data_IF_723838119564
#
_entry.id   IF_723838119564
#
_cell.length_a   1.000
_cell.length_b   1.000
_cell.length_c   1.000
_cell.angle_alpha   90.00
_cell.angle_beta   90.00
_cell.angle_gamma   90.00
#
_symmetry.space_group_name_H-M   'P 1'
#
loop_
_entity.id
_entity.type
_entity.pdbx_description
1 polymer ?
#
# COMPACT_ATOMS: atom_id res chain seq x y z
N UNK A 1 4.94 -16.21 -12.10
CA UNK A 1 5.64 -17.55 -10.85
C UNK A 1 5.70 -16.62 -9.44
N UNK A 2 5.03 -17.98 -8.80
CA UNK A 2 5.67 -17.89 -7.43
C UNK A 2 5.91 -18.55 -7.06
N UNK A 3 7.02 -18.16 -5.99
CA UNK A 3 8.51 -18.56 -5.66
C UNK A 3 7.64 -19.52 -4.64
N UNK A 4 8.19 -20.80 -4.10
CA UNK A 4 7.47 -21.36 -2.90
C UNK A 4 8.70 -22.57 -2.13
N UNK A 5 8.22 -22.30 -0.98
CA UNK A 5 9.10 -22.83 -0.32
C UNK A 5 8.26 -24.22 0.45
N UNK A 6 8.97 -25.27 0.54
CA UNK A 6 7.66 -26.64 1.01
C UNK A 6 6.61 -26.16 0.07
N UNK A 7 6.48 -26.37 -1.41
CA UNK A 7 5.20 -26.49 -1.85
C UNK A 7 3.72 -27.11 -0.91
N UNK A 8 3.43 -26.71 -0.91
CA UNK A 8 2.62 -25.52 -1.32
C UNK A 8 2.77 -24.10 -0.39
N UNK A 9 3.25 -23.92 0.33
CA UNK A 9 3.88 -22.77 1.24
C UNK A 9 4.40 -22.06 0.53
N UNK A 10 4.54 -20.45 1.08
CA UNK A 10 4.98 -19.69 0.31
C UNK A 10 5.77 -18.70 1.40
N UNK A 11 6.84 -18.63 0.91
CA UNK A 11 8.09 -17.36 1.95
C UNK A 11 7.32 -15.96 2.32
N UNK A 12 7.62 -15.61 3.08
CA UNK A 12 7.48 -14.34 3.26
C UNK A 12 8.62 -13.46 3.61
N UNK A 13 8.54 -12.25 2.53
CA UNK A 13 9.02 -11.21 1.54
C UNK A 13 8.84 -10.15 2.44
N UNK A 14 10.23 -8.87 2.15
CA UNK A 14 9.88 -7.50 1.84
C UNK A 14 8.69 -6.96 0.97
N UNK A 15 8.10 -7.31 -0.25
CA UNK A 15 7.68 -7.55 -1.03
C UNK A 15 6.60 -8.04 -0.93
N UNK A 16 6.50 -8.98 -0.02
CA UNK A 16 5.01 -10.04 -0.26
C UNK A 16 4.14 -9.91 0.15
N UNK A 17 3.88 -8.15 0.45
CA UNK A 17 2.49 -7.96 0.80
C UNK A 17 1.37 -8.43 2.21
N UNK A 18 2.26 -9.21 3.04
CA UNK A 18 1.79 -10.12 3.79
C UNK A 18 0.76 -9.08 4.85
N UNK A 19 -0.44 -9.06 4.94
CA UNK A 19 -1.32 -8.34 5.95
C UNK A 19 -1.77 -9.42 7.14
N UNK A 20 -1.11 -9.30 8.44
CA UNK A 20 -1.23 -9.95 9.76
C UNK A 20 -2.15 -9.22 10.25
N UNK A 21 -3.43 -9.09 9.76
CA UNK A 21 -4.61 -8.67 10.86
C UNK A 21 -5.17 -9.66 12.06
N UNK A 22 -4.74 -9.40 13.64
CA UNK A 22 -5.21 -9.68 14.74
C UNK A 22 -6.10 -9.89 14.55
N UNK A 23 -6.20 -11.62 14.63
CA UNK A 23 -7.45 -12.29 14.89
C UNK A 23 -7.93 -12.79 16.63
N UNK A 24 -7.12 -12.06 17.61
CA UNK A 24 -7.24 -11.77 18.83
C UNK A 24 -7.60 -10.40 19.30
N UNK A 25 -8.01 -9.95 20.09
CA UNK A 25 -8.40 -8.96 20.77
C UNK A 25 -7.25 -8.24 20.99
N UNK A 26 -7.06 -7.14 20.35
CA UNK A 26 -5.61 -6.11 20.53
C UNK A 26 -6.51 -4.99 21.63
N UNK A 27 -6.16 -5.57 23.20
CA UNK A 27 -7.19 -4.44 24.38
C UNK A 27 -6.21 -3.50 24.61
N UNK A 28 -6.70 -1.88 24.57
CA UNK A 28 -6.47 -0.94 24.69
C UNK A 28 -6.88 -0.06 25.96
N UNK A 29 -6.17 0.44 26.42
CA UNK A 29 -6.56 1.57 27.24
C UNK A 29 -6.83 2.60 26.50
N UNK A 30 -8.47 2.89 26.70
CA UNK A 30 -9.31 4.29 26.06
C UNK A 30 -9.02 4.92 27.13
N UNK A 31 -9.28 6.10 26.80
CA UNK A 31 -9.99 7.56 27.90
C UNK A 31 -11.52 7.26 27.90
N UNK A 32 -11.92 7.11 29.41
CA UNK A 32 -13.14 7.51 29.48
C UNK A 32 -13.71 8.14 31.15
N UNK A 33 -14.60 8.93 31.04
CA UNK A 33 -14.70 9.82 32.50
C UNK A 33 -15.69 9.66 33.02
N UNK A 34 -15.61 9.92 34.52
CA UNK A 34 -14.15 10.13 35.21
C UNK A 34 -13.55 8.47 35.53
N UNK A 35 -11.94 8.75 35.67
CA UNK A 35 -11.46 7.55 35.99
C UNK A 35 -11.77 6.06 36.46
N UNK A 36 -11.68 4.71 35.98
CA UNK A 36 -10.43 4.47 35.37
C UNK A 36 -10.34 4.39 33.63
N UNK A 37 -9.02 4.21 33.01
CA UNK A 37 -9.36 3.80 31.46
C UNK A 37 -10.61 2.51 31.31
N UNK A 38 -10.95 2.70 30.35
CA UNK A 38 -12.18 1.82 29.44
C UNK A 38 -11.26 0.62 28.38
N UNK A 39 -10.85 -0.46 28.82
CA UNK A 39 -10.55 -1.14 27.63
C UNK A 39 -11.42 -1.42 26.89
N UNK A 40 -10.67 -1.26 25.58
CA UNK A 40 -10.99 -1.30 24.30
C UNK A 40 -10.64 -1.93 23.57
N UNK A 41 -11.42 -3.16 22.28
CA UNK A 41 -10.55 -3.80 21.40
C UNK A 41 -10.24 -2.70 20.22
N UNK A 42 -8.94 -2.25 20.02
CA UNK A 42 -8.72 -1.57 18.53
C UNK A 42 -8.06 -2.28 17.47
N UNK A 43 -8.28 -2.48 16.45
CA UNK A 43 -7.70 -2.89 15.07
C UNK A 43 -6.50 -3.05 15.54
N UNK A 44 -5.47 -4.01 15.03
CA UNK A 44 -4.02 -4.09 14.75
C UNK A 44 -3.61 -5.18 13.72
N UNK A 45 -3.04 -4.23 12.50
CA UNK A 45 -2.84 -5.06 11.36
C UNK A 45 -1.21 -4.83 11.26
N UNK A 46 -0.15 -6.03 11.03
CA UNK A 46 0.81 -5.78 10.87
C UNK A 46 0.96 -6.09 9.39
N UNK A 47 2.54 -5.50 8.55
CA UNK A 47 2.32 -5.40 7.29
C UNK A 47 3.66 -5.67 6.84
N UNK A 48 4.07 -6.98 6.46
CA UNK A 48 5.49 -7.31 5.95
C UNK A 48 6.66 -6.76 5.40
N UNK A 49 6.00 -5.61 4.57
CA UNK A 49 7.01 -4.58 4.39
C UNK A 49 7.23 -3.21 4.99
N UNK A 50 6.35 -3.25 6.08
CA UNK A 50 6.54 -1.97 6.89
C UNK A 50 7.89 -2.24 8.30
N UNK A 51 8.69 -1.25 8.14
CA UNK A 51 9.44 -1.16 9.28
C UNK A 51 10.47 -2.83 9.44
N UNK A 52 10.57 -3.71 8.23
CA UNK A 52 10.95 -4.89 8.65
C UNK A 52 12.43 -4.83 9.18
N UNK A 53 12.80 -6.22 10.20
CA UNK A 53 14.01 -6.26 11.33
C UNK A 53 13.93 -7.73 11.39
N UNK A 54 14.92 -8.38 11.04
CA UNK A 54 15.75 -9.85 10.73
C UNK A 54 15.15 -10.20 9.47
N UNK A 55 15.17 -9.83 9.03
CA UNK A 55 15.37 -10.26 7.45
C UNK A 55 16.66 -10.58 6.60
N UNK A 56 16.34 -11.36 6.16
CA UNK A 56 17.37 -11.85 5.10
C UNK A 56 18.59 -10.47 4.84
N UNK A 57 20.38 -10.48 5.20
CA UNK A 57 21.01 -9.50 4.35
C UNK A 57 21.37 -10.12 3.07
N UNK A 58 21.51 -11.07 2.68
CA UNK A 58 22.40 -11.99 1.76
C UNK A 58 21.84 -12.36 1.02
N UNK A 59 20.72 -12.67 0.83
CA UNK A 59 19.67 -13.66 0.06
C UNK A 59 18.36 -12.86 -0.36
N UNK A 60 17.60 -12.75 -1.51
CA UNK A 60 16.73 -12.08 -1.89
C UNK A 60 15.90 -13.00 -2.67
N UNK A 61 14.39 -12.92 -2.65
CA UNK A 61 13.41 -13.60 -3.78
C UNK A 61 13.04 -12.18 -4.22
N UNK A 62 13.25 -12.77 -5.86
CA UNK A 62 12.86 -11.16 -6.82
C UNK A 62 13.39 -10.07 -6.87
N UNK A 63 14.99 -9.80 -5.92
CA UNK A 63 15.17 -8.36 -4.83
C UNK A 63 14.39 -7.81 -3.85
N UNK A 64 13.87 -8.96 -3.46
CA UNK A 64 13.10 -8.55 -1.58
C UNK A 64 13.77 -9.69 -1.37
N UNK A 65 14.34 -8.95 0.21
CA UNK A 65 14.98 -9.45 1.78
C UNK A 65 13.75 -10.56 2.33
N UNK A 66 14.45 -11.74 2.56
CA UNK A 66 13.39 -12.87 3.07
C UNK A 66 13.22 -12.75 4.48
N UNK A 67 12.06 -13.24 4.98
CA UNK A 67 11.65 -13.11 6.76
C UNK A 67 12.02 -14.70 7.12
N UNK A 68 13.14 -14.45 7.71
CA UNK A 68 13.87 -16.00 8.25
C UNK A 68 13.62 -15.49 9.92
N UNK A 69 13.64 -17.10 10.45
CA UNK A 69 13.46 -16.99 11.95
C UNK A 69 14.16 -15.73 12.80
N UNK A 70 13.31 -15.18 13.61
CA UNK A 70 13.22 -14.67 14.65
C UNK A 70 12.58 -12.57 14.14
N UNK A 71 12.57 -12.56 12.55
CA UNK A 71 11.80 -11.46 11.68
C UNK A 71 10.40 -11.02 12.64
N UNK A 72 10.21 -9.14 12.34
CA UNK A 72 9.24 -8.66 12.60
C UNK A 72 9.52 -7.78 11.70
N UNK A 73 8.12 -7.24 11.66
CA UNK A 73 7.76 -5.86 11.01
C UNK A 73 6.76 -5.24 11.68
N UNK A 74 6.37 -3.80 11.48
CA UNK A 74 5.62 -2.93 12.09
C UNK A 74 3.70 -3.09 11.38
N UNK A 75 3.55 -2.67 12.95
CA UNK A 75 1.93 -2.74 12.53
C UNK A 75 1.02 -1.19 12.87
N UNK A 76 0.06 -1.19 12.36
CA UNK A 76 -0.78 0.00 12.99
C UNK A 76 -2.32 -0.57 13.12
N UNK A 77 -3.29 0.78 13.19
CA UNK A 77 -4.30 0.34 13.66
C UNK A 77 -5.15 0.87 15.18
N UNK A 78 -4.20 1.27 16.07
CA UNK A 78 -4.58 1.33 17.55
C UNK A 78 -3.64 2.89 18.21
N UNK A 79 -3.99 3.80 17.20
CA UNK A 79 -3.32 4.69 17.47
C UNK A 79 -4.12 6.00 18.81
N UNK A 80 -5.37 5.43 18.49
CA UNK A 80 -6.59 6.16 19.39
C UNK A 80 -5.60 6.11 21.20
N UNK A 81 -5.26 4.59 21.34
CA UNK A 81 -4.99 4.34 22.29
C UNK A 81 -3.27 5.14 23.40
N UNK A 82 -2.95 5.77 22.47
CA UNK A 82 -1.52 6.18 22.61
C UNK A 82 -0.89 7.48 23.53
N UNK A 83 -2.57 8.06 23.52
CA UNK A 83 -2.80 9.18 25.25
C UNK A 83 -2.58 8.75 26.51
N UNK A 84 -2.97 7.33 26.11
CA UNK A 84 -3.55 6.64 27.04
C UNK A 84 -2.50 5.43 27.78
N UNK A 85 -1.66 5.29 27.13
CA UNK A 85 -0.09 4.06 27.32
C UNK A 85 -0.41 2.98 26.47
N UNK A 86 -1.68 2.95 25.21
CA UNK A 86 -1.46 1.96 24.52
C UNK A 86 -2.03 0.59 24.82
N UNK A 87 -1.45 -0.44 24.60
CA UNK A 87 -2.17 -2.07 24.70
C UNK A 87 -1.98 -2.05 25.84
N UNK A 88 -2.77 -3.07 26.64
CA UNK A 88 -3.13 -3.33 28.06
C UNK A 88 -1.83 -4.41 28.56
N UNK A 89 -1.66 -5.17 27.88
CA UNK A 89 -0.50 -5.66 27.98
C UNK A 89 0.72 -5.55 27.27
N UNK A 90 1.27 -4.82 26.15
CA UNK A 90 2.40 -4.31 25.60
C UNK A 90 2.47 -2.95 26.14
N UNK A 91 1.92 -2.51 26.76
CA UNK A 91 2.07 -0.87 26.86
C UNK A 91 2.72 -0.22 25.65
N UNK A 92 2.01 -0.49 24.53
CA UNK A 92 2.64 -0.29 23.36
C UNK A 92 1.38 0.39 22.62
N UNK A 93 1.83 1.35 21.45
CA UNK A 93 0.59 1.09 19.96
C UNK A 93 1.85 0.98 19.29
N UNK A 94 1.01 0.56 17.81
CA UNK A 94 2.22 0.11 16.24
C UNK A 94 3.03 -0.35 16.94
N UNK A 95 3.07 -1.56 18.16
CA UNK A 95 4.41 -2.26 18.33
C UNK A 95 4.27 -3.33 17.06
N UNK A 96 5.78 -3.91 17.20
CA UNK A 96 5.90 -5.12 16.17
C UNK A 96 5.10 -6.02 16.34
N UNK A 97 5.04 -6.24 14.98
CA UNK A 97 4.07 -7.79 14.74
C UNK A 97 5.49 -9.15 14.54
N UNK A 98 5.41 -9.95 15.55
CA UNK A 98 6.72 -11.08 15.45
C UNK A 98 6.21 -12.26 14.92
N UNK A 99 6.84 -13.27 14.32
CA UNK A 99 6.27 -14.05 13.83
C UNK A 99 6.65 -15.65 15.14
N UNK A 100 5.24 -15.99 15.54
CA UNK A 100 5.56 -17.20 16.71
C UNK A 100 5.74 -18.44 16.27
N UNK A 101 5.32 -18.56 14.91
CA UNK A 101 6.08 -20.15 13.85
C UNK A 101 7.37 -19.91 14.11
N UNK A 102 7.94 -21.64 13.87
CA UNK A 102 8.95 -21.62 13.40
C UNK A 102 9.80 -21.56 11.97
N UNK A 103 9.16 -21.33 11.17
CA UNK A 103 8.95 -21.18 10.05
C UNK A 103 9.01 -22.59 8.98
N UNK A 104 9.74 -22.68 8.41
CA UNK A 104 10.56 -23.80 6.96
C UNK A 104 10.97 -24.96 8.43
N UNK A 105 10.73 -26.12 8.17
CA UNK A 105 11.55 -26.66 9.01
C UNK A 105 13.14 -27.88 8.28
N UNK A 106 13.08 -27.08 7.08
CA UNK A 106 14.16 -28.02 6.22
C UNK A 106 14.58 -26.93 4.97
N UNK A 107 14.25 -25.84 4.90
CA UNK A 107 14.40 -24.68 4.26
C UNK A 107 15.26 -23.64 5.12
N UNK A 108 16.04 -23.18 5.23
CA UNK A 108 16.99 -22.26 5.38
C UNK A 108 17.91 -21.76 4.73
N UNK A 109 17.72 -19.91 5.21
CA UNK A 109 18.84 -19.07 4.66
C UNK A 109 19.51 -18.50 5.62
N UNK A 110 20.81 -18.35 5.65
CA UNK A 110 21.84 -17.93 6.50
C UNK A 110 21.70 -18.54 7.27
N UNK A 111 21.57 -19.99 7.82
CA UNK A 111 21.50 -20.76 8.53
C UNK A 111 20.35 -20.63 9.42
N UNK A 112 19.05 -19.76 9.32
CA UNK A 112 17.53 -19.61 10.05
C UNK A 112 16.55 -20.32 9.03
N UNK A 113 15.78 -20.93 9.46
CA UNK A 113 14.29 -21.13 9.36
C UNK A 113 13.73 -19.83 8.29
N UNK A 114 13.10 -20.44 7.11
CA UNK A 114 12.14 -19.19 6.34
C UNK A 114 11.04 -19.10 6.97
N UNK A 115 10.63 -17.63 7.03
CA UNK A 115 9.28 -17.58 7.71
C UNK A 115 8.47 -17.76 6.01
N UNK A 116 7.25 -18.40 6.65
CA UNK A 116 5.48 -18.82 5.39
C UNK A 116 4.84 -18.19 6.00
N UNK A 117 3.82 -17.48 5.31
CA UNK A 117 2.89 -17.07 5.24
C UNK A 117 1.65 -17.68 6.43
N UNK A 118 1.87 -19.11 6.43
CA UNK A 118 0.80 -19.72 7.14
C UNK A 118 1.37 -19.76 8.88
N UNK A 119 2.79 -18.58 9.16
CA UNK A 119 2.90 -18.70 10.46
C UNK A 119 2.26 -18.12 11.24
N UNK A 120 2.00 -18.43 12.38
CA UNK A 120 1.14 -17.41 13.60
C UNK A 120 2.02 -16.39 13.74
N UNK A 121 1.88 -15.50 14.41
CA UNK A 121 2.02 -14.18 14.57
C UNK A 121 1.79 -13.53 15.97
N UNK A 122 2.39 -12.69 16.85
CA UNK A 122 2.50 -11.70 17.88
C UNK A 122 2.28 -10.31 17.09
N UNK A 123 1.02 -9.96 17.61
CA UNK A 123 0.78 -7.99 17.20
C UNK A 123 0.76 -7.37 18.90
N UNK A 124 0.99 -5.95 17.81
CA UNK A 124 1.27 -5.15 18.76
C UNK A 124 2.10 -5.55 20.08
N UNK A 125 3.26 -6.30 19.88
CA UNK A 125 4.31 -6.01 21.41
C UNK A 125 4.71 -5.20 21.59
N UNK A 126 4.99 -5.05 22.98
CA UNK A 126 5.88 -4.14 23.49
C UNK A 126 7.27 -3.73 22.65
N UNK A 127 8.18 -2.87 23.09
CA UNK A 127 9.15 -2.24 21.97
C UNK A 127 10.32 -3.47 21.73
N UNK A 128 10.76 -4.21 22.96
CA UNK A 128 11.44 -5.60 22.87
C UNK A 128 10.78 -6.79 21.78
N UNK A 129 9.74 -6.71 21.70
CA UNK A 129 8.40 -7.93 20.92
C UNK A 129 8.11 -8.58 21.63
N UNK A 130 7.90 -8.07 23.12
CA UNK A 130 7.12 -8.99 23.92
C UNK A 130 6.61 -7.90 25.23
N UNK A 131 6.07 -8.19 25.98
CA UNK A 131 4.62 -8.62 25.80
C UNK A 131 3.94 -8.63 24.60
N UNK A 132 3.44 -9.76 24.17
CA UNK A 132 2.59 -9.35 22.77
C UNK A 132 0.57 -8.83 23.33
N UNK A 133 0.27 -8.03 22.91
CA UNK A 133 -0.82 -7.59 23.07
C UNK A 133 -2.09 -7.90 22.29
N UNK A 134 -2.13 -8.77 21.32
CA UNK A 134 -2.47 -9.58 20.38
C UNK A 134 -1.65 -10.45 19.41
N UNK A 135 -2.78 -11.32 18.84
CA UNK A 135 -2.13 -12.30 17.69
C UNK A 135 -2.37 -12.59 16.73
N UNK A 136 -2.04 -13.07 15.23
CA UNK A 136 -2.42 -13.10 14.39
C UNK A 136 -2.36 -14.97 14.13
N UNK A 137 -3.07 -15.64 14.27
CA UNK A 137 -3.36 -17.18 14.14
C UNK A 137 -3.31 -17.84 12.83
N UNK A 138 -3.89 -17.20 11.40
CA UNK A 138 -3.89 -17.63 10.68
C UNK A 138 -2.82 -17.22 9.73
N UNK A 139 -2.00 -16.38 10.15
CA UNK A 139 -0.94 -15.98 9.59
C UNK A 139 -1.13 -14.78 8.65
N UNK A 140 0.02 -14.60 7.91
CA UNK A 140 -0.12 -13.48 6.81
C UNK A 140 -0.80 -13.72 5.92
N UNK A 141 -2.35 -12.94 5.37
CA UNK A 141 -3.07 -13.22 4.53
C UNK A 141 -2.13 -12.24 3.01
N UNK A 142 -2.48 -12.86 1.61
CA UNK A 142 -1.65 -12.09 0.60
C UNK A 142 -3.38 -11.91 -0.29
N UNK A 143 -3.91 -10.31 -0.13
CA UNK A 143 -5.07 -10.15 -0.96
C UNK A 143 -5.05 -11.11 -2.25
N UNK A 144 -5.76 -12.00 -2.28
CA UNK A 144 -5.72 -13.19 -3.37
C UNK A 144 -7.16 -12.81 -4.25
N UNK A 145 -8.27 -12.63 -2.73
CA UNK A 145 -9.37 -12.47 -3.51
C UNK A 145 -9.60 -10.79 -4.05
N UNK A 146 -11.07 -10.57 -4.88
CA UNK A 146 -10.91 -9.27 -5.48
C UNK A 146 -11.87 -8.39 -4.41
N UNK A 147 -12.32 -8.93 -3.16
CA UNK A 147 -12.64 -7.93 -2.22
C UNK A 147 -11.48 -7.66 -1.02
N UNK A 148 -10.54 -8.48 -0.86
CA UNK A 148 -9.23 -8.32 -0.44
C UNK A 148 -8.40 -7.08 -1.01
N UNK A 149 -8.37 -7.35 -2.14
CA UNK A 149 -7.76 -6.66 -2.91
C UNK A 149 -8.35 -4.92 -2.70
N UNK A 150 -9.54 -5.24 -2.83
CA UNK A 150 -10.68 -3.60 -2.82
C UNK A 150 -9.78 -2.72 -1.63
N UNK A 151 -10.21 -3.62 -0.51
CA UNK A 151 -10.09 -3.30 1.21
C UNK A 151 -8.16 -2.87 0.80
N UNK A 152 -7.44 -3.53 0.50
CA UNK A 152 -6.38 -3.18 0.67
C UNK A 152 -5.62 -1.90 -0.65
N UNK A 153 -6.35 -1.43 -1.53
CA UNK A 153 -6.32 -0.65 -2.49
C UNK A 153 -7.23 0.73 -1.53
N UNK A 154 -7.77 0.61 -0.72
CA UNK A 154 -8.21 1.29 0.22
C UNK A 154 -7.81 1.81 0.79
N UNK A 155 -6.90 1.33 1.71
CA UNK A 155 -6.28 0.97 2.95
C UNK A 155 -5.07 2.22 2.56
N UNK A 156 -4.46 1.86 0.82
CA UNK A 156 -3.16 2.39 0.26
C UNK A 156 -3.61 3.95 -0.19
N UNK A 157 -5.19 3.85 0.10
CA UNK A 157 -5.61 5.85 -0.53
C UNK A 157 -5.42 6.40 0.43
N UNK A 158 -6.31 5.71 1.80
CA UNK A 158 -5.89 6.34 3.10
C UNK A 158 -4.56 6.73 3.58
N UNK A 159 -3.61 5.63 3.44
CA UNK A 159 -2.18 5.98 4.12
C UNK A 159 -1.17 7.44 3.33
N UNK A 160 -1.89 6.83 1.95
CA UNK A 160 -1.17 8.08 0.97
C UNK A 160 -1.94 8.96 1.32
N UNK A 161 -3.02 9.36 1.32
CA UNK A 161 -3.79 10.84 1.72
C UNK A 161 -3.40 11.14 3.01
N UNK A 162 -3.66 10.68 4.38
CA UNK A 162 -3.16 11.57 5.30
C UNK A 162 -1.14 11.33 5.31
N UNK A 163 -0.37 10.86 4.82
CA UNK A 163 0.98 10.50 4.87
C UNK A 163 1.10 12.23 4.17
N UNK A 164 0.94 12.14 2.92
CA UNK A 164 0.86 13.44 1.57
C UNK A 164 0.19 14.44 2.74
N UNK A 165 -0.61 14.37 3.09
CA UNK A 165 -1.52 15.47 3.55
C UNK A 165 -0.55 16.38 5.44
N UNK A 166 -0.08 15.26 5.95
CA UNK A 166 0.78 15.19 7.23
C UNK A 166 2.02 16.39 6.96
N UNK A 167 2.80 15.83 5.69
CA UNK A 167 3.81 16.39 5.58
C UNK A 167 3.94 17.61 4.45
N UNK A 168 2.76 17.97 4.09
CA UNK A 168 2.38 18.91 3.44
C UNK A 168 1.42 20.22 4.38
N UNK A 169 1.58 19.75 5.78
CA UNK A 169 1.35 20.58 6.75
C UNK A 169 -0.51 20.72 6.85
N UNK A 170 -1.23 19.59 6.47
CA UNK A 170 -2.43 19.57 6.68
C UNK A 170 -2.98 18.43 7.30
N UNK A 171 -2.70 17.95 8.89
CA UNK A 171 -3.19 16.77 9.26
C UNK A 171 -4.36 16.76 9.90
N UNK A 172 -5.07 15.85 9.63
CA UNK A 172 -6.48 15.46 10.51
C UNK A 172 -6.82 16.41 11.43
N UNK A 173 -7.88 17.68 11.51
CA UNK A 173 -8.93 17.35 10.09
C UNK A 173 -8.73 18.55 9.00
N UNK A 174 -7.27 19.34 9.73
CA UNK A 174 -7.39 20.11 7.99
C UNK A 174 -7.36 19.31 6.75
N UNK A 175 -8.28 20.59 5.94
CA UNK A 175 -8.17 20.13 4.43
C UNK A 175 -7.36 20.85 3.51
N UNK A 176 -6.23 20.53 2.14
CA UNK A 176 -5.64 20.89 1.80
C UNK A 176 -6.75 22.10 0.45
N UNK A 177 -6.85 22.83 0.01
CA UNK A 177 -8.34 23.24 -1.02
C UNK A 177 -7.54 23.70 -1.96
N UNK A 178 -8.09 24.13 -3.04
CA UNK A 178 -7.79 24.78 -4.84
C UNK A 178 -6.28 24.05 -5.31
N UNK A 179 -5.65 25.31 -5.41
CA UNK A 179 -4.06 24.72 -6.05
C UNK A 179 -3.16 23.72 -5.32
N UNK A 180 -3.55 23.73 -3.98
CA UNK A 180 -2.44 23.08 -3.33
C UNK A 180 -3.23 21.69 -3.33
N UNK A 181 -4.50 21.41 -2.97
CA UNK A 181 -4.76 20.14 -3.08
C UNK A 181 -4.59 19.19 -4.79
N UNK A 182 -4.65 20.39 -5.77
CA UNK A 182 -4.62 19.47 -6.85
C UNK A 182 -2.63 18.71 -7.17
N UNK A 183 -1.80 19.61 -6.43
CA UNK A 183 -0.38 19.52 -6.44
C UNK A 183 -0.48 18.44 -5.43
N UNK A 184 -1.13 18.25 -4.23
CA UNK A 184 -1.03 17.23 -3.34
C UNK A 184 -1.71 16.15 -3.93
N UNK A 185 -3.00 15.78 -4.69
CA UNK A 185 -2.99 14.33 -5.24
C UNK A 185 -2.32 14.00 -5.86
N UNK A 186 -1.08 14.95 -7.15
CA UNK A 186 -0.51 14.07 -8.10
C UNK A 186 0.37 13.48 -7.11
N UNK A 187 0.92 13.92 -5.83
CA UNK A 187 1.87 13.38 -4.85
C UNK A 187 1.00 12.10 -3.99
N UNK A 188 -0.24 12.00 -3.97
CA UNK A 188 -0.90 11.08 -3.68
C UNK A 188 -1.29 10.09 -4.97
N UNK A 189 -1.36 10.23 -5.73
CA UNK A 189 -1.18 9.35 -6.72
C UNK A 189 -0.23 8.50 -6.91
N UNK A 190 1.05 9.18 -7.13
CA UNK A 190 2.33 8.83 -6.76
C UNK A 190 2.47 8.16 -5.86
N UNK A 191 2.32 8.25 -4.35
CA UNK A 191 2.57 7.07 -3.40
C UNK A 191 1.49 6.12 -3.83
N UNK A 192 0.71 6.27 -4.11
CA UNK A 192 -0.55 4.94 -3.97
C UNK A 192 0.28 4.10 -5.61
N UNK A 193 0.36 4.53 -6.50
CA UNK A 193 1.48 3.80 -7.50
C UNK A 193 2.50 2.80 -7.19
N UNK A 194 3.59 3.70 -6.05
CA UNK A 194 4.46 3.41 -5.64
C UNK A 194 3.80 2.53 -4.63
N UNK A 195 3.13 2.43 -3.90
CA UNK A 195 2.50 1.37 -2.75
C UNK A 195 2.67 0.02 -3.53
N UNK A 196 1.75 0.68 -4.61
CA UNK A 196 0.94 -0.60 -5.90
C UNK A 196 2.18 -1.69 -5.96
N UNK A 197 3.40 -1.26 -6.20
CA UNK A 197 4.26 -1.80 -7.14
C UNK A 197 5.12 -2.35 -6.15
N UNK A 198 5.67 -1.99 -5.04
CA UNK A 198 6.42 -2.50 -3.56
C UNK A 198 5.43 -3.42 -3.46
N UNK A 199 4.28 -3.46 -3.64
CA UNK A 199 3.31 -4.57 -2.82
C UNK A 199 3.58 -6.12 -3.95
N UNK A 200 3.85 -5.72 -5.26
CA UNK A 200 4.51 -6.89 -6.27
C UNK A 200 3.58 -8.09 -6.09
N UNK A 201 2.12 -7.48 -6.41
CA UNK A 201 1.39 -8.60 -6.25
C UNK A 201 0.59 -8.93 -7.98
N UNK A 202 0.90 -10.24 -8.34
CA UNK A 202 1.18 -10.38 -9.56
C UNK A 202 -0.55 -10.03 -10.19
N UNK A 203 -1.67 -9.82 -9.80
CA UNK A 203 -2.87 -9.36 -10.34
C UNK A 203 -3.03 -8.00 -10.54
N UNK A 204 -2.52 -7.12 -9.43
CA UNK A 204 -2.62 -6.05 -9.43
C UNK A 204 -1.68 -4.88 -10.33
N UNK A 205 -2.12 -4.06 -10.78
CA UNK A 205 -0.88 -2.96 -11.52
C UNK A 205 -1.70 -1.51 -11.36
N UNK A 206 -0.54 -0.78 -11.38
CA UNK A 206 -1.37 0.68 -10.97
C UNK A 206 -0.47 1.54 -12.76
N UNK A 207 -0.77 2.50 -12.47
CA UNK A 207 -0.27 3.74 -13.69
C UNK A 207 -0.39 2.98 -14.86
N UNK A 208 -1.56 1.68 -15.39
CA UNK A 208 -1.34 1.60 -16.44
C UNK A 208 -2.05 2.37 -17.58
N UNK A 209 -1.00 2.62 -18.92
CA UNK A 209 -1.01 3.93 -19.41
C UNK A 209 -1.64 2.81 -21.53
N UNK A 210 -2.78 3.42 -21.46
CA UNK A 210 -3.52 3.24 -22.84
C UNK A 210 -3.92 4.06 -23.65
N UNK A 211 -3.44 3.48 -25.18
CA UNK A 211 -3.77 4.22 -26.36
C UNK A 211 -5.29 3.83 -26.18
N UNK A 212 -5.80 5.39 -26.81
CA UNK A 212 -7.93 5.58 -27.59
C UNK A 212 -8.05 4.24 -27.76
N UNK A 213 -7.75 2.74 -28.24
CA UNK A 213 -7.78 1.44 -28.71
C UNK A 213 -7.96 0.79 -27.45
N UNK A 214 -7.51 1.27 -26.05
CA UNK A 214 -7.31 0.37 -25.05
C UNK A 214 -6.11 -0.65 -25.50
N UNK A 215 -5.20 -0.39 -26.14
CA UNK A 215 -4.26 -0.77 -26.51
C UNK A 215 -2.35 -0.22 -25.36
N UNK A 216 -1.81 -1.38 -25.30
CA UNK A 216 -0.31 -0.76 -24.17
C UNK A 216 -0.08 0.32 -24.80
N UNK A 217 0.26 1.83 -24.09
CA UNK A 217 0.90 2.79 -24.49
C UNK A 217 2.73 2.63 -23.74
N UNK A 218 3.34 2.71 -24.65
CA UNK A 218 4.92 2.48 -24.43
C UNK A 218 5.54 3.51 -23.29
N UNK A 219 4.54 4.63 -23.31
CA UNK A 219 5.41 5.65 -22.29
C UNK A 219 4.53 6.09 -21.18
N UNK A 220 4.84 6.11 -19.81
CA UNK A 220 4.20 6.49 -18.78
C UNK A 220 4.07 8.08 -18.68
N UNK A 221 3.31 8.73 -17.84
CA UNK A 221 3.07 9.87 -17.40
C UNK A 221 4.38 10.89 -17.08
N UNK A 222 5.23 9.89 -16.50
CA UNK A 222 6.48 10.14 -16.00
C UNK A 222 7.52 10.42 -16.87
N UNK A 223 7.55 9.32 -18.17
CA UNK A 223 8.25 9.57 -19.01
C UNK A 223 8.05 10.77 -20.12
N UNK A 224 6.25 11.43 -20.13
CA UNK A 224 6.27 12.54 -20.57
C UNK A 224 6.34 13.81 -20.23
N UNK A 225 6.58 13.68 -18.83
CA UNK A 225 6.95 14.82 -17.58
C UNK A 225 8.53 15.31 -17.89
N UNK A 226 9.38 13.58 -18.21
CA UNK A 226 10.90 13.84 -18.32
C UNK A 226 11.21 14.42 -19.25
N UNK A 227 10.71 14.13 -20.56
CA UNK A 227 10.31 14.87 -22.15
C UNK A 227 10.41 15.95 -21.68
N UNK A 228 9.36 16.50 -21.23
CA UNK A 228 8.88 17.78 -21.22
C UNK A 228 10.04 18.91 -20.66
N UNK A 229 10.80 18.19 -19.27
CA UNK A 229 11.91 18.98 -19.07
C UNK A 229 12.77 19.53 -19.63
N UNK A 230 13.26 18.04 -20.35
CA UNK A 230 14.33 17.78 -20.97
C UNK A 230 14.78 19.00 -22.04
N UNK A 231 13.40 18.70 -22.79
CA UNK A 231 13.22 19.69 -24.36
C UNK A 231 13.14 20.85 -23.71
N UNK A 232 12.56 21.37 -22.58
CA UNK A 232 12.66 22.46 -21.59
C UNK A 232 14.25 23.37 -21.69
N UNK A 233 14.82 22.50 -21.02
CA UNK A 233 15.87 22.97 -20.83
C UNK A 233 17.26 22.43 -21.80
N UNK A 234 17.10 21.76 -23.16
CA UNK A 234 17.67 22.64 -24.33
C UNK A 234 17.10 23.54 -25.29
N UNK A 235 15.97 24.02 -24.73
CA UNK A 235 15.72 25.07 -25.55
C UNK A 235 15.18 26.74 -24.60
N UNK A 236 16.23 27.16 -24.36
CA UNK A 236 16.49 28.24 -23.15
C UNK A 236 15.45 29.40 -23.92
N UNK A 237 15.57 29.59 -24.97
CA UNK A 237 14.74 30.62 -26.11
C UNK A 237 13.12 30.88 -25.83
N UNK A 238 12.73 29.39 -25.94
CA UNK A 238 11.31 28.84 -25.80
C UNK A 238 10.61 27.63 -24.56
N UNK A 239 11.50 27.86 -23.40
CA UNK A 239 11.57 26.88 -22.58
C UNK A 239 9.90 26.02 -22.65
N UNK A 240 8.45 26.85 -22.24
CA UNK A 240 7.00 26.32 -22.19
C UNK A 240 6.88 25.65 -23.50
N UNK A 241 6.79 26.66 -24.73
CA UNK A 241 6.96 25.94 -25.78
C UNK A 241 7.23 23.96 -26.26
N UNK A 242 8.49 23.83 -26.14
CA UNK A 242 9.39 23.16 -25.81
C UNK A 242 8.67 21.77 -24.83
N UNK A 243 8.71 22.63 -23.92
CA UNK A 243 8.19 21.38 -22.63
C UNK A 243 6.63 20.88 -23.24
N UNK A 244 6.04 21.69 -23.55
CA UNK A 244 4.50 21.32 -23.93
C UNK A 244 4.26 20.43 -24.99
N UNK A 245 5.62 20.79 -26.37
CA UNK A 245 4.89 19.58 -27.35
C UNK A 245 5.93 18.58 -27.15
N UNK A 246 6.98 18.34 -26.33
CA UNK A 246 7.53 17.23 -26.02
C UNK A 246 6.58 16.51 -25.05
N UNK A 247 6.03 16.91 -23.65
CA UNK A 247 5.22 16.44 -22.90
C UNK A 247 3.78 15.73 -23.60
N UNK A 248 3.53 16.56 -24.38
CA UNK A 248 2.22 16.12 -25.26
C UNK A 248 2.10 14.84 -26.03
N UNK A 249 3.44 15.03 -26.72
CA UNK A 249 4.03 14.59 -27.67
C UNK A 249 3.89 12.46 -27.68
N UNK A 250 4.42 12.74 -25.74
CA UNK A 250 4.48 11.42 -24.89
C UNK A 250 3.59 10.89 -23.88
N UNK A 251 2.49 11.90 -23.68
CA UNK A 251 1.64 11.89 -22.52
C UNK A 251 0.53 10.59 -23.07
N UNK A 252 0.65 9.62 -22.73
CA UNK A 252 -0.65 8.55 -22.91
C UNK A 252 -2.47 8.96 -22.74
N UNK A 253 -2.83 8.92 -22.91
CA UNK A 253 -4.11 9.33 -23.69
C UNK A 253 -5.29 8.50 -22.41
N UNK A 254 -4.88 8.24 -21.71
CA UNK A 254 -5.59 7.26 -20.82
C UNK A 254 -4.44 6.73 -19.63
N UNK A 255 -4.56 7.02 -18.40
CA UNK A 255 -3.89 6.36 -17.64
C UNK A 255 -4.79 5.63 -16.23
N UNK A 256 -5.04 4.20 -16.00
CA UNK A 256 -5.41 3.58 -15.36
C UNK A 256 -4.73 3.86 -14.08
N UNK A 257 -5.36 4.26 -12.51
CA UNK A 257 -4.57 4.06 -11.58
C UNK A 257 -4.21 2.80 -10.50
N UNK A 258 -5.75 1.92 -10.55
CA UNK A 258 -5.17 0.64 -10.59
C UNK A 258 -6.31 -0.32 -10.97
N UNK A 259 -5.68 -1.35 -11.26
CA UNK A 259 -6.14 -2.51 -11.79
C UNK A 259 -6.15 -3.67 -11.64
N UNK A 260 -6.82 -4.73 -11.92
CA UNK A 260 -7.21 -6.21 -11.69
C UNK A 260 -6.99 -6.88 -12.29
N UNK A 261 -5.84 -7.71 -12.68
CA UNK A 261 -6.12 -8.73 -13.78
C UNK A 261 -6.49 -10.02 -13.14
N UNK A 262 -7.24 -10.46 -14.31
CA UNK A 262 -7.81 -12.10 -14.28
C UNK A 262 -6.70 -13.26 -14.05
N UNK A 263 -7.31 -14.56 -14.35
CA UNK A 263 -6.21 -15.46 -14.13
C UNK A 263 -5.25 -15.38 -15.76
N UNK A 264 -6.07 -14.69 -16.42
CA UNK A 264 -5.81 -14.69 -18.43
C UNK A 264 -4.54 -13.56 -18.24
N UNK A 265 -4.66 -12.71 -17.00
CA UNK A 265 -3.68 -11.31 -17.33
C UNK A 265 -4.43 -9.84 -18.00
N UNK A 266 -5.43 -10.41 -18.30
CA UNK A 266 -6.54 -8.95 -18.71
C UNK A 266 -7.23 -8.77 -17.63
N UNK A 267 -7.44 -6.92 -17.93
CA UNK A 267 -7.98 -6.42 -16.99
C UNK A 267 -9.48 -6.85 -16.30
N UNK A 268 -9.97 -7.35 -15.78
CA UNK A 268 -11.25 -7.80 -14.86
C UNK A 268 -11.99 -6.51 -13.95
N UNK A 269 -11.07 -6.01 -13.27
CA UNK A 269 -11.97 -4.33 -13.05
C UNK A 269 -10.55 -3.40 -12.70
N UNK A 270 -11.05 -2.08 -12.91
CA UNK A 270 -10.43 -0.85 -13.27
C UNK A 270 -11.12 0.24 -11.71
N UNK A 271 -9.94 0.97 -10.81
CA UNK A 271 -10.40 1.02 -9.96
C UNK A 271 -9.89 2.32 -9.84
N UNK A 272 -10.07 4.01 -9.78
CA UNK A 272 -9.80 5.13 -10.07
C UNK A 272 -9.88 6.13 -8.32
N UNK A 273 -8.37 6.58 -8.45
CA UNK A 273 -8.34 7.09 -6.59
C UNK A 273 -8.75 8.45 -7.07
N UNK A 274 -9.72 9.29 -6.04
CA UNK A 274 -10.18 10.09 -5.94
C UNK A 274 -9.95 10.67 -4.53
N UNK A 275 -8.76 11.86 -4.36
CA UNK A 275 -8.71 12.63 -3.24
C UNK A 275 -9.81 13.68 -3.04
N UNK A 276 -10.43 13.71 -2.47
CA UNK A 276 -11.61 14.81 -1.83
C UNK A 276 -10.88 15.73 -0.90
N UNK A 277 -11.19 17.27 -1.89
CA UNK A 277 -11.03 18.34 -1.02
C UNK A 277 -12.46 18.78 -0.70
N UNK A 278 -13.06 19.28 -1.20
CA UNK A 278 -14.42 19.83 -0.69
C UNK A 278 -15.60 19.08 -1.06
N UNK A 279 -16.21 18.56 -2.02
CA UNK A 279 -17.03 18.17 -3.17
C UNK A 279 -16.73 17.01 -3.19
N UNK A 280 -17.60 16.18 -3.06
CA UNK A 280 -17.49 14.69 -3.32
C UNK A 280 -17.11 14.80 -5.34
N UNK A 281 -15.78 14.69 -5.51
CA UNK A 281 -15.59 14.90 -7.08
C UNK A 281 -16.02 13.52 -7.92
N UNK A 282 -16.73 14.52 -8.88
CA UNK A 282 -17.61 12.83 -10.02
C UNK A 282 -15.99 13.34 -11.39
N UNK A 283 -15.98 11.86 -11.94
CA UNK A 283 -15.09 11.51 -12.55
C UNK A 283 -16.40 12.40 -13.92
N UNK A 284 -15.91 13.16 -14.84
CA UNK A 284 -16.08 13.58 -15.99
C UNK A 284 -16.83 12.60 -16.71
N UNK A 285 -17.80 13.06 -17.80
CA UNK A 285 -18.63 12.45 -19.03
C UNK A 285 -17.77 11.75 -19.53
N UNK A 286 -16.94 12.34 -20.23
CA UNK A 286 -15.65 11.98 -20.90
C UNK A 286 -14.53 11.40 -20.61
N UNK A 287 -14.25 11.78 -19.14
CA UNK A 287 -13.25 10.67 -18.65
C UNK A 287 -13.87 9.33 -18.91
N UNK A 288 -15.43 8.96 -18.26
CA UNK A 288 -16.00 7.91 -18.24
C UNK A 288 -16.23 7.17 -19.42
N UNK A 289 -16.39 7.73 -20.42
CA UNK A 289 -16.20 7.53 -21.74
C UNK A 289 -14.76 6.82 -22.49
N UNK A 290 -13.63 7.34 -22.10
CA UNK A 290 -12.80 7.17 -22.85
C UNK A 290 -12.07 5.77 -21.67
N UNK A 291 -12.24 5.81 -20.52
CA UNK A 291 -12.64 4.44 -19.66
C UNK A 291 -13.26 3.25 -20.61
N UNK A 292 -14.52 3.50 -20.44
CA UNK A 292 -15.04 2.54 -21.29
C UNK A 292 -14.60 2.08 -22.60
N UNK A 293 -14.43 3.51 -23.43
CA UNK A 293 -14.28 2.84 -24.95
C UNK A 293 -12.72 1.89 -24.68
N UNK A 294 -11.68 2.47 -23.72
CA UNK A 294 -10.48 1.67 -23.63
C UNK A 294 -10.29 0.67 -22.66
N UNK A 295 -11.25 0.48 -22.14
CA UNK A 295 -11.22 -0.80 -21.24
C UNK A 295 -12.75 -1.75 -21.01
N UNK A 296 -13.47 -1.34 -22.02
CA UNK A 296 -15.07 -1.99 -21.87
C UNK A 296 -15.63 -1.69 -20.64
N UNK A 297 -15.16 -1.25 -19.47
CA UNK A 297 -15.52 -0.98 -17.94
C UNK A 297 -15.96 0.47 -17.61
N UNK A 298 -16.53 0.63 -16.72
CA UNK A 298 -16.90 1.30 -15.30
C UNK A 298 -15.57 1.29 -14.81
N UNK A 299 -14.87 2.35 -14.76
CA UNK A 299 -14.10 2.30 -13.48
C UNK A 299 -14.45 2.41 -11.80
N UNK A 300 -14.37 1.94 -10.89
CA UNK A 300 -14.90 2.31 -9.22
C UNK A 300 -13.94 2.91 -8.91
N UNK A 301 -14.76 4.28 -8.44
CA UNK A 301 -14.48 5.69 -7.52
C UNK A 301 -13.81 5.34 -6.44
N UNK A 302 -12.57 5.41 -5.32
CA UNK A 302 -11.77 5.18 -4.08
C UNK A 302 -11.95 6.39 -3.95
N UNK A 303 -12.74 6.73 -2.75
CA UNK A 303 -12.94 7.91 -2.33
C UNK A 303 -12.41 8.41 -0.93
N UNK A 304 -11.24 9.87 -1.01
CA UNK A 304 -10.67 9.91 -0.01
C UNK A 304 -10.62 11.59 0.85
N UNK A 305 -11.09 11.26 1.94
CA UNK A 305 -11.26 13.29 2.62
C UNK A 305 -9.86 13.80 3.41
#
# INVERSE_FOLDING_TARGET
MSVLVNAPKTPVTKGSSGTATATLPNMCKMPGPPAPFVPTVLPNTGKSGESPKGYSTSVTIKGDAIAIRGASFGSSGDSASKGTGGGMASANTHGPTKFLGLGSLDVKVEGKNVQLLGDPMLNNCGPGGSPANAATLSGLDQASGGAEILIALEDIGKECNEKINREAGFPPPEKPSGRICTKLGTLKHACCDAAIKDANNAKVKSEVPLKKDGTPHPHTREDALAAGREAAALNPVSPKAAFCKAFFAKLPPISLDAVILDDSGKIAKVYDYKFNCKDQPKMSKTQKEKYKTATGMEPTLLHFW
#
